data_IF_180466573645
#
_entry.id   IF_180466573645
#
_cell.length_a   1.000
_cell.length_b   1.000
_cell.length_c   1.000
_cell.angle_alpha   90.00
_cell.angle_beta   90.00
_cell.angle_gamma   90.00
#
_symmetry.space_group_name_H-M   'P 1'
#
loop_
_entity.id
_entity.type
_entity.pdbx_description
1 polymer ?
#
# COMPACT_ATOMS: atom_id res chain seq x y z
N UNK A 1 17.40 14.21 15.72
CA UNK A 1 17.46 15.62 15.58
C UNK A 1 16.84 15.35 13.79
N UNK A 2 15.87 16.04 13.96
CA UNK A 2 14.46 15.52 12.36
C UNK A 2 14.85 16.03 11.60
N UNK A 3 15.94 15.09 10.54
CA UNK A 3 16.53 15.24 9.42
C UNK A 3 15.78 16.38 8.59
N UNK A 4 13.96 16.32 8.61
CA UNK A 4 13.31 17.87 7.90
C UNK A 4 13.36 19.16 8.40
N UNK A 5 14.03 19.54 9.39
CA UNK A 5 13.83 20.87 9.29
C UNK A 5 15.20 21.37 9.37
N UNK A 6 16.15 20.58 8.65
CA UNK A 6 17.51 20.97 8.31
C UNK A 6 17.77 22.07 7.43
N UNK A 7 17.30 21.68 6.46
CA UNK A 7 17.06 22.43 5.13
C UNK A 7 16.46 24.13 5.00
N UNK A 8 15.63 24.10 6.73
CA UNK A 8 15.30 25.64 7.30
C UNK A 8 16.03 26.41 7.61
N UNK A 9 17.21 25.83 8.31
CA UNK A 9 17.82 26.72 8.59
C UNK A 9 19.34 27.41 8.17
N UNK A 10 19.24 28.88 8.23
CA UNK A 10 19.43 29.90 8.01
C UNK A 10 19.83 31.11 8.97
N UNK A 11 20.61 32.19 8.77
CA UNK A 11 20.53 33.39 9.22
C UNK A 11 19.52 34.02 9.64
N UNK A 12 18.45 33.64 9.51
CA UNK A 12 16.87 34.30 8.66
C UNK A 12 16.10 33.65 9.99
N UNK A 13 16.11 32.33 10.33
CA UNK A 13 15.61 31.14 10.66
C UNK A 13 15.95 30.74 11.81
N UNK A 14 15.00 31.22 13.01
CA UNK A 14 15.61 30.33 14.53
C UNK A 14 14.31 29.71 14.38
N UNK A 15 15.35 27.71 14.78
CA UNK A 15 13.77 27.04 14.66
C UNK A 15 13.95 26.47 16.33
N UNK A 16 13.03 26.77 16.79
CA UNK A 16 12.66 26.48 18.44
C UNK A 16 11.44 25.31 18.34
N UNK A 17 12.09 23.86 18.64
CA UNK A 17 11.91 22.41 18.90
C UNK A 17 11.06 22.10 20.44
N UNK A 18 10.13 22.63 20.70
CA UNK A 18 9.44 22.39 21.73
C UNK A 18 7.81 21.44 21.44
N UNK A 19 7.84 20.99 22.56
CA UNK A 19 6.13 20.14 22.78
C UNK A 19 6.49 18.67 22.02
N UNK A 20 5.53 17.32 21.99
CA UNK A 20 5.85 16.40 21.56
C UNK A 20 5.10 16.22 20.45
N UNK A 21 3.96 17.05 20.23
CA UNK A 21 2.91 17.09 19.17
C UNK A 21 3.01 18.10 18.72
N UNK A 22 2.42 18.35 17.15
CA UNK A 22 1.95 19.65 16.79
C UNK A 22 1.09 20.52 17.49
N UNK A 23 0.15 20.01 18.12
CA UNK A 23 -0.49 20.81 18.93
C UNK A 23 0.12 21.83 19.82
N UNK A 24 0.88 21.11 20.51
CA UNK A 24 2.50 21.49 21.62
C UNK A 24 3.18 22.67 21.05
N UNK A 25 3.71 22.14 19.93
CA UNK A 25 4.44 23.09 19.65
C UNK A 25 3.54 24.44 18.20
N UNK A 26 2.46 24.35 18.43
CA UNK A 26 1.62 25.54 18.18
C UNK A 26 1.26 26.55 19.36
N UNK A 27 0.56 25.64 20.56
CA UNK A 27 0.48 26.34 21.84
C UNK A 27 2.05 26.94 22.47
N UNK A 28 3.24 26.68 21.69
CA UNK A 28 4.22 27.45 21.92
C UNK A 28 4.65 28.43 21.30
N UNK A 29 4.19 28.02 20.13
CA UNK A 29 5.00 29.57 19.02
C UNK A 29 3.45 30.31 19.00
N UNK A 30 2.43 30.05 19.90
CA UNK A 30 1.14 31.19 20.42
C UNK A 30 1.56 32.12 21.72
N UNK A 31 2.12 31.17 22.16
CA UNK A 31 3.21 31.66 23.53
C UNK A 31 4.11 32.50 23.19
N UNK A 32 4.84 32.30 22.30
CA UNK A 32 6.34 33.09 21.67
C UNK A 32 5.75 34.61 21.31
N UNK A 33 4.85 34.13 20.73
CA UNK A 33 4.02 35.27 19.53
C UNK A 33 3.62 36.52 20.50
N UNK A 34 3.37 36.02 21.47
CA UNK A 34 2.46 37.02 22.55
C UNK A 34 3.31 37.57 23.41
N UNK A 35 4.53 36.94 23.84
CA UNK A 35 5.16 37.39 24.77
C UNK A 35 6.38 38.45 24.49
N UNK A 36 6.56 37.78 23.19
CA UNK A 36 7.70 38.99 22.36
C UNK A 36 7.08 40.06 20.86
N UNK A 37 5.59 40.15 21.29
CA UNK A 37 5.36 40.87 20.31
C UNK A 37 5.12 40.84 18.91
N UNK A 38 5.60 39.44 18.68
CA UNK A 38 5.58 38.59 16.73
C UNK A 38 4.11 38.40 16.32
N UNK A 39 4.27 38.59 15.25
CA UNK A 39 2.81 38.20 14.10
C UNK A 39 3.40 36.57 14.60
N UNK A 40 2.18 36.17 14.67
CA UNK A 40 2.09 34.37 14.88
C UNK A 40 1.26 34.24 13.42
N UNK A 41 1.85 34.00 12.29
CA UNK A 41 0.85 32.83 10.83
C UNK A 41 0.28 31.35 11.26
N UNK A 42 -0.81 31.36 11.34
CA UNK A 42 -1.53 30.11 11.37
C UNK A 42 -1.28 29.40 9.89
N UNK A 43 -0.98 28.19 10.21
CA UNK A 43 -0.61 26.92 8.93
C UNK A 43 -1.78 27.48 7.84
N UNK A 44 -2.98 27.19 8.60
CA UNK A 44 -4.26 27.29 7.76
C UNK A 44 -5.55 28.18 8.23
N UNK A 45 -5.38 27.94 9.46
CA UNK A 45 -6.88 28.91 9.91
C UNK A 45 -6.44 30.79 9.88
N UNK A 46 -6.31 31.12 9.04
CA UNK A 46 -6.19 32.89 8.86
C UNK A 46 -6.83 33.34 7.28
N UNK A 47 -7.43 34.08 7.51
CA UNK A 47 -7.94 34.48 5.99
C UNK A 47 -7.36 34.64 5.15
N UNK A 48 -6.13 35.77 5.25
CA UNK A 48 -4.96 35.88 4.41
C UNK A 48 -4.33 34.41 3.56
N UNK A 49 -4.21 33.73 4.76
CA UNK A 49 -3.46 32.23 4.23
C UNK A 49 -4.82 31.40 3.45
N UNK A 50 -6.09 31.75 3.75
CA UNK A 50 -6.68 31.08 3.09
C UNK A 50 -7.06 31.72 1.55
N UNK A 51 -7.17 33.23 1.47
CA UNK A 51 -7.36 33.65 0.64
C UNK A 51 -5.75 33.45 -0.57
N UNK A 52 -4.53 33.09 -0.04
CA UNK A 52 -3.73 32.67 -0.68
C UNK A 52 -4.34 31.46 -1.34
N UNK A 53 -4.10 30.59 -0.56
CA UNK A 53 -4.34 29.90 -1.76
C UNK A 53 -5.83 29.72 -2.41
N UNK A 54 -6.49 30.67 -2.31
CA UNK A 54 -7.50 30.62 -3.48
C UNK A 54 -6.83 30.88 -4.82
N UNK A 55 -5.73 31.46 -4.42
CA UNK A 55 -4.80 31.53 -6.12
C UNK A 55 -5.40 30.32 -6.83
N UNK A 56 -5.10 28.96 -6.30
CA UNK A 56 -5.10 28.07 -7.14
C UNK A 56 -6.48 27.79 -7.83
N UNK A 57 -7.26 28.07 -6.87
CA UNK A 57 -8.85 28.10 -7.77
C UNK A 57 -8.58 29.35 -9.44
N UNK A 58 -7.97 30.34 -8.85
CA UNK A 58 -7.77 30.87 -9.53
C UNK A 58 -6.85 30.99 -10.95
N UNK A 59 -6.06 29.80 -11.00
CA UNK A 59 -5.43 29.44 -11.35
C UNK A 59 -6.01 28.59 -12.78
N UNK A 60 -6.82 27.58 -11.67
CA UNK A 60 -7.24 26.22 -12.48
C UNK A 60 -8.93 27.38 -13.47
N UNK A 61 -9.35 27.75 -13.19
CA UNK A 61 -10.19 28.68 -13.91
C UNK A 61 -9.68 29.18 -15.25
N UNK A 62 -8.03 29.90 -15.22
CA UNK A 62 -8.03 30.69 -16.12
C UNK A 62 -7.28 29.90 -16.98
N UNK A 63 -6.82 28.40 -16.44
CA UNK A 63 -5.95 27.66 -17.40
C UNK A 63 -6.97 26.95 -18.20
N UNK A 64 -8.39 26.72 -17.81
CA UNK A 64 -9.75 26.06 -18.52
C UNK A 64 -10.17 27.16 -19.43
N UNK A 65 -9.83 28.14 -19.40
CA UNK A 65 -10.18 29.18 -20.52
C UNK A 65 -11.93 29.58 -21.20
N UNK A 66 -12.97 29.22 -19.72
CA UNK A 66 -14.20 29.20 -20.16
C UNK A 66 -14.84 27.49 -20.16
N UNK A 67 -13.93 26.45 -20.19
CA UNK A 67 -14.09 25.50 -20.01
C UNK A 67 -14.05 24.83 -18.88
N UNK A 68 -14.81 25.32 -17.78
CA UNK A 68 -14.50 25.05 -16.70
C UNK A 68 -14.86 23.48 -16.60
N UNK A 69 -14.78 23.02 -15.22
CA UNK A 69 -14.76 21.38 -14.98
C UNK A 69 -16.28 20.88 -14.13
N UNK A 70 -16.40 20.23 -14.56
CA UNK A 70 -18.00 19.37 -13.22
C UNK A 70 -17.81 19.44 -11.94
N UNK A 71 -16.31 19.19 -11.54
CA UNK A 71 -15.64 19.25 -10.16
C UNK A 71 -14.15 19.14 -10.01
N UNK A 72 -13.97 20.20 -8.55
CA UNK A 72 -12.58 20.27 -8.61
C UNK A 72 -12.69 19.48 -7.34
N UNK A 73 -11.66 18.06 -6.80
CA UNK A 73 -11.50 17.71 -5.60
C UNK A 73 -9.91 18.43 -5.52
N UNK A 74 -10.50 18.50 -3.68
CA UNK A 74 -9.43 19.34 -3.24
C UNK A 74 -8.88 18.38 -2.05
N UNK A 75 -7.49 17.90 -1.65
CA UNK A 75 -7.40 17.23 -0.55
C UNK A 75 -7.41 18.13 1.01
N UNK A 76 -8.07 17.74 1.96
CA UNK A 76 -8.68 18.13 3.48
C UNK A 76 -7.60 17.99 4.55
N UNK A 77 -7.17 18.94 4.87
CA UNK A 77 -6.47 18.77 6.59
C UNK A 77 -6.91 19.93 7.23
N UNK A 78 -6.00 20.86 7.97
CA UNK A 78 -6.87 22.08 8.61
C UNK A 78 -7.90 22.83 7.81
N UNK A 79 -8.43 22.21 6.12
CA UNK A 79 -8.56 22.96 5.39
C UNK A 79 -9.05 24.33 4.78
N UNK A 80 -7.87 24.68 5.17
CA UNK A 80 -6.90 26.32 4.15
C UNK A 80 -7.25 26.28 2.91
N UNK A 81 -7.13 24.79 2.19
CA UNK A 81 -7.01 25.11 0.62
C UNK A 81 -8.18 25.03 0.04
N UNK A 82 -9.04 23.94 0.60
CA UNK A 82 -10.18 23.60 -0.08
C UNK A 82 -11.35 25.33 0.52
N UNK A 83 -10.78 25.61 1.33
CA UNK A 83 -12.05 27.08 1.89
C UNK A 83 -11.56 28.09 1.01
N UNK A 84 -10.33 28.71 0.57
CA UNK A 84 -9.73 29.18 -0.16
C UNK A 84 -10.34 28.95 -2.07
N UNK A 85 -9.88 28.11 -2.63
CA UNK A 85 -10.33 27.36 -3.70
C UNK A 85 -11.98 27.54 -3.78
N UNK A 86 -12.80 27.20 -2.60
CA UNK A 86 -14.21 27.03 -2.87
C UNK A 86 -14.74 28.46 -2.93
N UNK A 87 -14.12 29.40 -1.85
CA UNK A 87 -14.34 31.16 -2.22
C UNK A 87 -14.34 31.36 -3.09
N UNK A 88 -13.10 31.29 -3.84
CA UNK A 88 -12.78 32.34 -5.34
C UNK A 88 -13.68 31.49 -6.40
N UNK A 89 -14.12 30.09 -6.26
CA UNK A 89 -14.52 29.57 -7.58
C UNK A 89 -15.87 29.50 -7.03
N UNK A 90 -16.54 29.38 -6.63
CA UNK A 90 -18.20 29.61 -5.72
C UNK A 90 -18.52 31.13 -6.46
N UNK A 91 -17.58 32.07 -6.42
CA UNK A 91 -17.79 33.22 -6.84
C UNK A 91 -17.68 33.76 -8.36
N UNK A 92 -17.18 32.74 -8.86
CA UNK A 92 -16.28 33.09 -10.51
C UNK A 92 -17.52 32.18 -11.32
N UNK A 93 -17.57 30.77 -10.78
CA UNK A 93 -17.93 29.69 -11.67
C UNK A 93 -19.15 28.72 -10.51
N UNK A 94 -20.34 29.02 -10.14
CA UNK A 94 -20.97 28.90 -9.09
C UNK A 94 -21.30 27.85 -9.18
N UNK A 95 -21.46 26.90 -10.61
CA UNK A 95 -22.03 25.53 -10.92
C UNK A 95 -21.09 24.46 -10.89
N UNK A 96 -19.52 25.16 -11.02
CA UNK A 96 -18.40 24.11 -10.54
C UNK A 96 -18.90 23.26 -8.99
N UNK A 97 -18.49 22.05 -9.18
CA UNK A 97 -18.54 21.51 -7.74
C UNK A 97 -17.56 21.60 -7.15
N UNK A 98 -17.28 21.48 -5.81
CA UNK A 98 -16.02 21.72 -4.96
C UNK A 98 -15.97 20.46 -4.29
N UNK A 99 -15.33 19.33 -4.17
CA UNK A 99 -15.56 17.92 -3.19
C UNK A 99 -14.19 18.04 -2.61
N UNK A 100 -13.99 17.87 -1.23
CA UNK A 100 -13.05 17.59 -0.32
C UNK A 100 -13.00 16.51 -0.28
N UNK A 101 -11.51 15.91 0.03
CA UNK A 101 -11.45 14.35 0.14
C UNK A 101 -10.26 14.39 1.17
N UNK A 102 -11.12 13.37 2.01
CA UNK A 102 -10.41 13.10 3.18
C UNK A 102 -9.90 11.85 3.15
N UNK A 103 -9.08 11.12 4.27
CA UNK A 103 -8.84 9.90 4.64
C UNK A 103 -9.81 9.35 5.57
N UNK A 104 -10.12 7.98 5.34
CA UNK A 104 -11.25 7.89 6.38
C UNK A 104 -10.59 7.71 7.87
N UNK A 105 -9.71 7.70 8.36
CA UNK A 105 -9.34 7.71 9.65
C UNK A 105 -8.64 9.11 10.22
N UNK A 106 -9.23 10.07 9.02
CA UNK A 106 -8.60 11.85 9.21
C UNK A 106 -9.90 12.45 8.14
N UNK A 107 -11.05 11.94 8.90
CA UNK A 107 -12.16 12.79 8.10
C UNK A 107 -12.86 13.72 8.92
N UNK A 108 -11.99 15.18 9.12
CA UNK A 108 -12.44 16.30 9.93
C UNK A 108 -13.56 16.90 9.40
N UNK A 109 -13.36 16.91 8.55
CA UNK A 109 -14.62 18.23 7.24
C UNK A 109 -15.82 17.37 7.80
N UNK A 110 -15.44 16.18 7.05
CA UNK A 110 -16.75 15.02 6.60
C UNK A 110 -17.04 15.31 8.06
N UNK A 111 -16.82 14.41 9.34
CA UNK A 111 -17.86 14.35 11.09
C UNK A 111 -17.93 16.00 11.25
N UNK A 112 -17.33 16.74 10.75
CA UNK A 112 -17.44 18.15 11.72
C UNK A 112 -18.75 18.70 10.67
N UNK A 113 -18.92 18.57 9.11
CA UNK A 113 -20.23 18.61 8.43
C UNK A 113 -21.53 17.74 9.28
N UNK A 114 -21.17 16.49 9.33
CA UNK A 114 -22.23 15.73 10.03
C UNK A 114 -22.80 16.01 11.03
N UNK A 115 -21.98 16.52 12.17
CA UNK A 115 -22.08 16.96 13.73
C UNK A 115 -22.76 18.54 13.38
N UNK A 116 -22.83 19.07 12.24
CA UNK A 116 -22.88 20.56 11.98
C UNK A 116 -22.01 21.50 13.17
N UNK A 117 -20.88 20.88 13.48
CA UNK A 117 -19.86 21.56 14.48
C UNK A 117 -18.19 21.28 14.41
N UNK A 118 -17.39 22.14 14.46
CA UNK A 118 -15.75 21.38 15.00
C UNK A 118 -15.72 20.19 15.46
N UNK A 119 -15.77 18.74 14.93
CA UNK A 119 -15.09 17.53 16.13
C UNK A 119 -13.99 18.00 16.29
N UNK A 120 -13.92 17.06 17.27
CA UNK A 120 -12.52 16.81 17.81
C UNK A 120 -12.19 15.39 18.26
N UNK A 121 -10.99 14.87 17.53
CA UNK A 121 -10.60 13.29 17.38
C UNK A 121 -9.73 13.21 18.88
N UNK A 122 -9.29 12.32 19.17
CA UNK A 122 -8.65 11.48 20.47
C UNK A 122 -7.50 11.19 19.74
N UNK A 123 -7.82 10.37 18.30
CA UNK A 123 -6.54 9.54 18.10
C UNK A 123 -7.27 10.02 16.34
N UNK A 124 -5.91 10.27 15.63
CA UNK A 124 -6.20 10.24 14.26
C UNK A 124 -5.21 9.49 13.45
N UNK A 125 -5.39 8.74 12.01
CA UNK A 125 -4.42 8.38 10.97
C UNK A 125 -3.57 9.08 10.88
N UNK A 126 -2.37 8.98 11.03
CA UNK A 126 -1.19 9.88 10.78
C UNK A 126 -0.51 9.44 9.16
N UNK A 127 -1.47 8.61 8.39
CA UNK A 127 -0.97 8.27 7.12
C UNK A 127 -1.09 9.46 5.55
N UNK A 128 -1.93 10.16 5.99
CA UNK A 128 -2.27 11.71 5.36
C UNK A 128 -2.30 13.12 6.03
N UNK A 129 -2.06 12.55 7.55
CA UNK A 129 -1.70 14.03 8.49
C UNK A 129 -0.73 13.45 8.99
N UNK A 130 0.23 14.03 8.61
CA UNK A 130 1.68 13.60 9.01
C UNK A 130 2.09 14.57 10.24
N UNK A 131 1.19 15.79 10.81
CA UNK A 131 1.22 15.96 11.90
C UNK A 131 0.02 15.91 12.86
N UNK A 132 -0.54 15.21 12.84
CA UNK A 132 -1.57 14.49 13.03
C UNK A 132 -3.10 15.70 13.81
N UNK A 133 -3.21 16.95 12.71
CA UNK A 133 -4.20 17.58 13.65
C UNK A 133 -5.73 16.92 13.58
N UNK A 134 -6.02 17.32 15.10
CA UNK A 134 -7.11 16.80 15.40
C UNK A 134 -8.40 17.69 15.77
N UNK A 135 -8.34 18.70 14.54
CA UNK A 135 -9.75 19.30 14.55
C UNK A 135 -9.34 20.69 13.23
N UNK A 136 -10.60 20.33 12.67
CA UNK A 136 -10.85 21.52 11.27
C UNK A 136 -10.49 23.34 11.81
N UNK A 137 -10.04 23.90 11.66
CA UNK A 137 -9.99 25.58 11.15
C UNK A 137 -11.27 26.14 11.53
N UNK A 138 -11.39 27.16 12.54
CA UNK A 138 -12.40 27.94 12.89
C UNK A 138 -12.96 28.73 11.74
N UNK A 139 -12.36 29.11 10.82
CA UNK A 139 -12.70 29.58 9.55
C UNK A 139 -12.96 29.44 8.36
N UNK A 140 -12.19 28.02 8.52
CA UNK A 140 -12.07 27.02 7.31
C UNK A 140 -13.65 26.51 7.41
N UNK A 141 -13.93 26.02 8.41
CA UNK A 141 -14.98 25.43 8.90
C UNK A 141 -16.39 25.95 8.46
N UNK A 142 -16.66 27.11 8.82
CA UNK A 142 -17.02 28.40 8.46
C UNK A 142 -17.36 28.35 7.05
N UNK A 143 -16.20 28.89 5.88
CA UNK A 143 -16.17 28.75 5.12
C UNK A 143 -16.73 27.29 3.79
N UNK A 144 -16.42 26.43 4.20
CA UNK A 144 -16.74 24.83 3.92
C UNK A 144 -17.90 24.73 3.99
N UNK A 145 -18.81 24.89 5.25
CA UNK A 145 -20.27 24.87 5.36
C UNK A 145 -20.97 25.30 4.36
N UNK A 146 -20.54 26.19 3.94
CA UNK A 146 -21.38 27.36 2.67
C UNK A 146 -20.69 27.00 1.50
N UNK A 147 -19.73 26.70 1.36
CA UNK A 147 -19.02 26.37 -0.08
C UNK A 147 -18.98 25.43 -0.82
N UNK A 148 -18.57 24.58 0.14
CA UNK A 148 -18.13 22.85 -0.55
C UNK A 148 -18.94 21.81 -0.36
N UNK A 149 -19.84 21.71 -1.61
CA UNK A 149 -20.91 20.80 -2.63
C UNK A 149 -21.17 19.52 -1.26
N UNK A 150 -19.36 18.82 -1.50
CA UNK A 150 -19.44 17.11 -0.69
C UNK A 150 -17.69 17.31 0.00
N UNK A 151 -18.35 16.16 0.63
CA UNK A 151 -16.64 15.82 1.07
C UNK A 151 -17.05 14.08 1.09
N UNK A 152 -16.05 13.29 0.26
CA UNK A 152 -15.83 12.08 0.20
C UNK A 152 -14.95 11.43 1.09
N UNK A 153 -14.54 10.45 1.41
CA UNK A 153 -13.60 9.71 2.39
C UNK A 153 -12.59 8.34 1.38
N UNK A 154 -11.41 8.33 1.20
CA UNK A 154 -10.62 7.16 0.57
C UNK A 154 -10.26 6.26 1.86
N UNK A 155 -9.98 5.27 1.68
CA UNK A 155 -9.00 4.38 2.11
C UNK A 155 -6.93 4.80 1.67
N UNK A 156 -6.44 3.90 2.42
CA UNK A 156 -5.26 4.09 2.44
C UNK A 156 -5.08 3.77 1.31
N UNK A 157 -5.23 2.04 0.81
CA UNK A 157 -5.21 1.62 0.02
C UNK A 157 -5.38 2.30 -1.42
N UNK A 158 -6.46 3.12 -1.53
CA UNK A 158 -6.79 4.11 -2.44
C UNK A 158 -5.90 4.94 -2.65
N UNK A 159 -5.49 5.76 -1.86
CA UNK A 159 -4.55 6.58 -1.48
C UNK A 159 -3.06 5.90 -2.66
N UNK A 160 -2.73 4.74 -2.24
CA UNK A 160 -1.43 3.93 -2.19
C UNK A 160 -1.19 3.77 -4.15
N UNK A 161 -2.67 3.34 -4.49
CA UNK A 161 -3.15 3.07 -5.73
C UNK A 161 -3.00 4.46 -6.66
N UNK A 162 -3.68 5.38 -6.10
CA UNK A 162 -3.57 7.24 -6.77
C UNK A 162 -1.96 7.52 -7.15
N UNK A 163 -1.07 7.29 -5.57
CA UNK A 163 0.00 7.37 -5.84
C UNK A 163 0.96 6.85 -6.89
N UNK A 164 1.03 5.71 -6.98
CA UNK A 164 1.35 5.06 -8.09
C UNK A 164 0.76 5.54 -9.37
N UNK A 165 -0.58 5.36 -9.73
CA UNK A 165 -1.17 6.25 -10.68
C UNK A 165 -0.30 7.69 -11.04
N UNK A 166 -0.32 8.78 -10.73
CA UNK A 166 0.45 9.62 -10.45
C UNK A 166 1.92 9.97 -11.20
N UNK A 167 2.32 8.99 -10.17
CA UNK A 167 4.16 8.31 -10.78
C UNK A 167 4.21 7.89 -11.97
N UNK A 168 3.02 6.88 -12.28
CA UNK A 168 3.59 6.19 -13.95
C UNK A 168 3.15 7.08 -14.89
N UNK A 169 2.33 8.02 -15.13
CA UNK A 169 1.25 8.73 -15.62
C UNK A 169 2.27 10.04 -15.78
N UNK A 170 2.81 10.58 -14.64
CA UNK A 170 3.80 12.33 -14.99
C UNK A 170 4.86 11.79 -14.11
N UNK A 171 5.20 10.73 -13.57
CA UNK A 171 6.46 10.71 -13.34
C UNK A 171 7.13 11.60 -11.56
N UNK A 172 5.93 12.22 -11.58
CA UNK A 172 5.91 12.58 -10.18
C UNK A 172 5.70 11.83 -8.96
N UNK A 173 6.37 11.92 -7.76
CA UNK A 173 6.49 11.20 -6.66
C UNK A 173 5.51 12.54 -5.70
N UNK A 174 4.35 11.82 -5.11
CA UNK A 174 3.29 12.41 -4.53
C UNK A 174 3.61 11.68 -3.01
N UNK A 175 2.89 12.40 -1.91
CA UNK A 175 3.21 11.80 -0.55
C UNK A 175 1.69 11.60 -0.45
N UNK A 176 1.04 11.04 0.38
CA UNK A 176 0.17 10.32 0.42
C UNK A 176 -1.35 11.46 0.48
N UNK A 177 -1.38 12.82 1.09
CA UNK A 177 -2.37 14.23 0.99
C UNK A 177 -1.97 14.60 -0.83
N UNK A 178 -0.54 14.47 -0.95
CA UNK A 178 -0.55 15.29 -2.27
C UNK A 178 -1.13 13.90 -3.55
N UNK A 179 -1.61 12.95 -3.28
CA UNK A 179 -2.13 11.77 -4.65
C UNK A 179 -3.98 11.74 -3.83
N UNK A 180 -4.18 12.32 -2.80
CA UNK A 180 -5.62 11.77 -1.91
C UNK A 180 -6.96 12.46 -2.99
N UNK A 181 -6.82 13.69 -3.42
CA UNK A 181 -7.75 14.36 -4.66
C UNK A 181 -7.62 13.08 -6.04
N UNK A 182 -6.71 12.49 -6.17
CA UNK A 182 -6.69 11.67 -7.22
C UNK A 182 -7.55 10.46 -7.06
N UNK A 183 -7.34 9.86 -5.77
CA UNK A 183 -8.02 8.85 -5.21
C UNK A 183 -9.75 9.01 -5.16
N UNK A 184 -9.65 10.64 -4.50
CA UNK A 184 -11.47 10.94 -4.78
C UNK A 184 -11.92 10.67 -6.10
N UNK A 185 -10.63 11.75 -7.23
CA UNK A 185 -11.69 11.39 -9.03
C UNK A 185 -11.74 9.91 -8.98
N UNK A 186 -11.29 9.05 -8.60
CA UNK A 186 -11.12 8.11 -9.18
C UNK A 186 -12.32 6.87 -8.43
N UNK A 187 -12.37 7.11 -7.37
CA UNK A 187 -13.86 6.78 -6.32
C UNK A 187 -15.02 7.33 -6.74
N UNK A 188 -14.92 8.52 -7.17
CA UNK A 188 -16.70 9.52 -7.29
C UNK A 188 -16.75 9.26 -8.96
N UNK A 189 -15.56 8.84 -10.23
CA UNK A 189 -16.39 8.86 -11.52
C UNK A 189 -16.70 7.49 -11.84
N UNK A 190 -16.35 6.53 -10.79
CA UNK A 190 -16.68 4.75 -11.10
C UNK A 190 -18.67 5.40 -10.55
N UNK A 191 -18.51 5.70 -9.78
CA UNK A 191 -20.50 6.28 -9.25
C UNK A 191 -20.88 7.29 -10.66
N UNK A 192 -20.72 8.51 -10.23
CA UNK A 192 -20.71 9.71 -11.46
C UNK A 192 -20.29 9.65 -12.57
N UNK A 193 -20.02 8.98 -13.25
CA UNK A 193 -19.82 8.56 -14.72
C UNK A 193 -18.20 9.31 -15.37
N UNK A 194 -17.77 8.79 -16.19
CA UNK A 194 -15.98 8.84 -16.40
C UNK A 194 -16.09 9.91 -17.78
N UNK A 195 -17.38 10.44 -18.55
CA UNK A 195 -17.30 11.57 -19.59
C UNK A 195 -17.23 12.83 -19.05
N UNK A 196 -17.08 13.03 -17.68
CA UNK A 196 -16.94 14.57 -17.03
C UNK A 196 -15.53 15.14 -17.01
N UNK A 197 -15.34 16.23 -16.55
CA UNK A 197 -13.97 16.83 -16.49
C UNK A 197 -14.10 17.03 -15.40
N UNK A 198 -13.16 16.47 -14.43
CA UNK A 198 -12.38 16.69 -12.95
C UNK A 198 -11.30 16.95 -13.09
N UNK A 199 -10.95 18.24 -12.01
CA UNK A 199 -9.67 18.54 -11.51
C UNK A 199 -9.60 17.91 -10.36
N UNK A 200 -8.13 17.34 -10.17
CA UNK A 200 -7.87 16.72 -9.07
C UNK A 200 -6.38 17.36 -8.71
N UNK A 201 -6.60 18.54 -7.02
CA UNK A 201 -5.15 19.11 -6.65
C UNK A 201 -3.88 17.71 -6.06
N UNK A 202 -3.03 18.30 -6.61
CA UNK A 202 -1.72 17.32 -6.56
C UNK A 202 -1.27 18.37 -5.16
N UNK A 203 -0.99 18.21 -4.00
CA UNK A 203 -0.67 19.09 -2.69
C UNK A 203 0.68 19.24 -2.68
N UNK A 204 0.92 17.81 -2.20
CA UNK A 204 2.43 17.95 -1.67
C UNK A 204 2.90 16.33 -2.28
N UNK A 205 4.34 16.98 -2.03
CA UNK A 205 5.70 16.09 -2.77
C UNK A 205 6.71 15.53 -1.50
N UNK A 206 6.55 15.84 -0.66
CA UNK A 206 7.72 15.42 0.39
C UNK A 206 7.65 13.84 0.94
N UNK A 207 7.94 12.84 0.35
CA UNK A 207 7.87 11.91 0.43
C UNK A 207 9.35 11.33 1.25
N UNK A 208 9.19 10.63 2.61
CA UNK A 208 10.05 9.82 2.59
C UNK A 208 10.62 8.90 2.10
N UNK A 209 11.47 8.05 1.80
CA UNK A 209 11.58 7.00 0.46
C UNK A 209 11.54 5.77 1.29
N UNK A 210 11.59 6.09 2.70
CA UNK A 210 11.70 4.19 3.30
C UNK A 210 9.90 4.33 3.24
N UNK A 211 9.17 5.13 2.77
CA UNK A 211 7.67 5.11 3.09
C UNK A 211 6.97 4.55 1.62
N UNK A 212 8.04 4.59 0.59
CA UNK A 212 7.78 4.02 -1.01
C UNK A 212 7.77 2.50 -0.76
N UNK A 213 8.11 1.90 0.10
CA UNK A 213 8.49 0.14 0.07
C UNK A 213 6.72 -0.09 0.58
N UNK A 214 6.15 0.49 2.42
CA UNK A 214 4.43 0.85 2.54
C UNK A 214 3.59 0.80 0.87
N UNK A 215 3.73 1.93 0.22
CA UNK A 215 3.10 2.26 -0.76
C UNK A 215 2.88 1.91 -1.80
N UNK A 216 4.46 0.84 -2.94
CA UNK A 216 4.59 -0.39 -3.09
C UNK A 216 3.92 -1.68 -3.10
N UNK A 217 3.94 -1.96 -1.49
CA UNK A 217 2.93 -3.17 -1.06
C UNK A 217 1.50 -2.77 -1.14
N UNK A 218 1.15 -1.71 -0.83
CA UNK A 218 -0.13 -1.32 -0.83
C UNK A 218 -0.89 -0.59 -1.65
N UNK A 219 -0.29 -0.28 -2.83
CA UNK A 219 -0.81 0.51 -4.46
C UNK A 219 -1.35 -1.10 -4.92
N UNK A 220 -0.86 -2.26 -5.44
CA UNK A 220 -0.70 -3.20 -5.89
C UNK A 220 -2.42 -3.70 -6.10
N UNK A 221 -3.36 -3.39 -6.90
CA UNK A 221 -4.46 -3.38 -7.02
C UNK A 221 -4.81 -4.63 -7.66
N UNK A 222 -3.85 -5.13 -8.00
CA UNK A 222 -3.98 -6.73 -9.27
C UNK A 222 -3.55 -7.51 -8.01
N UNK A 223 -2.86 -7.52 -7.17
CA UNK A 223 -2.86 -8.22 -6.65
C UNK A 223 -3.77 -9.18 -5.86
N UNK A 224 -3.69 -9.97 -5.75
CA UNK A 224 -5.06 -11.05 -4.85
C UNK A 224 -4.16 -11.71 -4.07
N UNK A 225 -4.27 -11.93 -3.07
CA UNK A 225 -3.97 -12.94 -2.07
C UNK A 225 -5.02 -13.69 -1.06
N UNK A 226 -4.20 -15.11 -0.91
CA UNK A 226 -5.24 -16.36 -1.00
C UNK A 226 -4.33 -17.56 0.50
N UNK A 227 -5.55 -17.77 0.97
CA UNK A 227 -4.81 -19.19 1.39
C UNK A 227 -5.31 -20.35 1.18
N UNK A 228 -4.59 -21.40 0.53
CA UNK A 228 -4.73 -22.61 -0.39
C UNK A 228 -4.35 -23.52 0.25
N UNK A 229 -5.54 -24.47 0.73
CA UNK A 229 -5.64 -26.03 1.22
C UNK A 229 -4.89 -27.13 0.57
N UNK A 230 -3.88 -27.43 0.57
CA UNK A 230 -4.18 -28.76 -1.01
C UNK A 230 -3.45 -29.91 0.10
N UNK A 231 -3.81 -31.43 -0.48
CA UNK A 231 -3.29 -32.71 0.23
C UNK A 231 -1.75 -32.24 0.79
N UNK A 232 -1.42 -33.19 1.72
CA UNK A 232 0.67 -33.15 1.83
C UNK A 232 0.85 -34.45 1.08
N UNK A 233 1.01 -34.25 -0.42
CA UNK A 233 1.50 -34.84 -0.70
C UNK A 233 2.08 -34.82 -2.15
N UNK A 234 3.24 -35.52 -2.36
CA UNK A 234 3.84 -35.14 -3.54
C UNK A 234 2.98 -35.49 -5.00
N UNK A 235 3.08 -33.92 -5.56
CA UNK A 235 2.61 -33.35 -7.04
C UNK A 235 1.47 -32.65 -7.11
N UNK A 236 0.96 -32.53 -5.56
CA UNK A 236 -0.14 -31.60 -5.36
C UNK A 236 0.21 -30.03 -5.65
N UNK A 237 1.33 -29.39 -5.18
CA UNK A 237 1.95 -28.22 -5.21
C UNK A 237 2.12 -28.05 -7.00
N UNK A 238 2.04 -28.90 -7.72
CA UNK A 238 2.08 -28.87 -9.69
C UNK A 238 0.93 -28.47 -9.48
N UNK A 239 -0.52 -29.57 -8.92
CA UNK A 239 -1.37 -29.38 -9.77
C UNK A 239 -2.40 -27.60 -9.11
N UNK A 240 -1.95 -27.52 -8.06
CA UNK A 240 -2.41 -26.09 -7.63
C UNK A 240 -1.60 -25.22 -8.68
N UNK A 241 -0.58 -25.50 -9.26
CA UNK A 241 0.31 -24.26 -9.90
C UNK A 241 -0.43 -24.56 -11.31
N UNK A 242 -1.10 -25.72 -11.87
CA UNK A 242 -1.58 -25.96 -13.40
C UNK A 242 -2.96 -25.15 -13.10
N UNK A 243 -3.64 -24.98 -12.19
CA UNK A 243 -4.82 -24.36 -11.68
C UNK A 243 -4.96 -22.77 -11.97
N UNK A 244 -3.56 -22.38 -11.32
CA UNK A 244 -3.34 -20.64 -11.08
C UNK A 244 -2.80 -20.04 -12.66
N UNK A 245 -2.06 -21.10 -13.20
CA UNK A 245 -1.40 -20.81 -14.77
C UNK A 245 -2.96 -19.99 -15.67
N UNK A 246 -2.47 -19.20 -16.13
CA UNK A 246 -1.25 -18.43 -16.30
C UNK A 246 -0.86 -17.03 -15.42
N UNK A 247 -1.60 -16.63 -14.52
CA UNK A 247 -1.26 -15.58 -13.74
C UNK A 247 -0.38 -16.04 -13.02
N UNK A 248 0.37 -14.63 -13.23
CA UNK A 248 1.64 -13.97 -12.67
C UNK A 248 1.42 -14.58 -10.39
N UNK A 249 2.55 -15.49 -10.33
CA UNK A 249 2.67 -15.49 -8.94
C UNK A 249 3.53 -14.68 -8.09
N UNK A 250 3.20 -13.61 -6.98
CA UNK A 250 3.64 -12.63 -6.46
C UNK A 250 4.46 -12.93 -5.42
N UNK A 251 4.00 -13.83 -4.68
CA UNK A 251 3.86 -14.91 -3.35
C UNK A 251 3.67 -15.99 -3.33
N UNK A 252 4.45 -17.05 -2.61
CA UNK A 252 4.24 -18.46 -2.42
C UNK A 252 5.05 -19.17 -1.53
N UNK A 253 3.90 -19.74 -0.46
CA UNK A 253 4.72 -19.66 0.85
C UNK A 253 4.18 -21.10 1.37
N UNK A 254 5.10 -21.60 1.85
CA UNK A 254 4.80 -22.99 2.47
C UNK A 254 5.94 -23.31 3.35
N UNK A 255 5.23 -24.32 4.64
CA UNK A 255 6.18 -24.98 5.63
C UNK A 255 5.51 -26.13 6.10
N UNK A 256 6.09 -27.20 5.94
CA UNK A 256 5.83 -28.56 6.50
C UNK A 256 6.06 -28.35 8.24
N UNK A 257 5.02 -28.51 9.08
CA UNK A 257 5.35 -28.39 10.29
C UNK A 257 5.47 -29.75 10.86
N UNK A 258 4.83 -31.25 10.84
CA UNK A 258 5.23 -32.40 10.58
C UNK A 258 5.35 -33.30 9.43
N UNK A 259 5.54 -34.43 9.49
CA UNK A 259 5.53 -35.53 8.60
C UNK A 259 4.34 -36.25 8.54
N UNK A 260 3.40 -35.88 9.85
CA UNK A 260 2.49 -36.85 9.47
C UNK A 260 1.28 -35.92 9.38
N UNK A 261 1.75 -34.38 9.19
CA UNK A 261 0.37 -33.77 8.29
C UNK A 261 0.01 -34.55 7.22
N UNK A 262 -1.56 -34.21 7.03
CA UNK A 262 -2.37 -34.63 5.52
C UNK A 262 -2.66 -33.63 4.92
N UNK A 263 -2.65 -32.29 5.51
CA UNK A 263 -2.96 -31.28 4.56
C UNK A 263 -1.84 -30.58 5.02
N UNK A 264 -1.08 -29.33 3.54
CA UNK A 264 -0.41 -27.88 3.28
C UNK A 264 -1.17 -27.11 3.36
N UNK A 265 -0.80 -25.62 4.49
CA UNK A 265 -1.56 -24.47 4.32
C UNK A 265 -0.63 -23.84 3.01
N UNK A 266 -0.65 -23.40 2.39
CA UNK A 266 -0.08 -22.45 1.43
C UNK A 266 -0.87 -21.26 1.42
N UNK A 267 -0.03 -19.72 1.82
CA UNK A 267 -0.44 -18.60 1.09
C UNK A 267 0.18 -18.40 0.23
N UNK A 268 -0.55 -18.15 -0.71
CA UNK A 268 -0.15 -17.57 -1.98
C UNK A 268 -0.83 -16.15 -2.60
N UNK A 269 -0.13 -15.61 -3.43
CA UNK A 269 -0.59 -14.01 -3.81
C UNK A 269 -0.40 -14.58 -5.11
N UNK A 270 -1.35 -13.70 -6.12
CA UNK A 270 -1.33 -13.76 -7.61
C UNK A 270 -2.25 -12.58 -8.17
N UNK A 271 -1.66 -12.24 -9.49
CA UNK A 271 -2.16 -10.85 -9.92
C UNK A 271 -2.97 -10.91 -11.15
N UNK A 272 -4.23 -10.42 -10.81
CA UNK A 272 -5.48 -10.59 -11.67
C UNK A 272 -5.72 -9.06 -11.94
N UNK A 273 -6.40 -8.93 -13.24
CA UNK A 273 -6.88 -7.79 -13.73
C UNK A 273 -7.63 -7.43 -13.17
N UNK A 274 -9.15 -8.40 -12.76
CA UNK A 274 -10.24 -7.87 -12.36
C UNK A 274 -10.64 -9.09 -10.95
N UNK A 275 -11.67 -8.70 -10.14
CA UNK A 275 -12.00 -9.35 -9.07
C UNK A 275 -12.41 -10.55 -9.37
N UNK A 276 -13.30 -10.38 -10.93
CA UNK A 276 -13.96 -11.56 -11.27
C UNK A 276 -13.23 -12.73 -11.44
N UNK A 277 -11.95 -12.61 -12.45
CA UNK A 277 -10.62 -13.52 -12.62
C UNK A 277 -10.10 -13.93 -11.50
N UNK A 278 -9.97 -13.61 -10.17
CA UNK A 278 -9.70 -13.83 -8.92
C UNK A 278 -11.01 -14.74 -8.72
N UNK A 279 -12.33 -14.78 -8.55
CA UNK A 279 -13.34 -15.42 -7.90
C UNK A 279 -13.21 -16.81 -9.08
N UNK A 280 -13.33 -16.52 -10.15
CA UNK A 280 -12.63 -17.88 -11.59
C UNK A 280 -11.85 -18.98 -10.63
N UNK A 281 -10.35 -18.21 -10.28
CA UNK A 281 -9.40 -18.61 -10.02
C UNK A 281 -9.71 -19.55 -8.58
N UNK A 282 -10.40 -18.79 -7.82
CA UNK A 282 -10.73 -19.65 -6.68
C UNK A 282 -12.05 -20.38 -6.42
N UNK A 283 -12.70 -20.39 -7.50
CA UNK A 283 -13.50 -21.16 -7.83
C UNK A 283 -13.05 -22.28 -8.67
N UNK A 284 -12.38 -22.37 -9.62
CA UNK A 284 -11.42 -23.49 -10.10
C UNK A 284 -10.57 -24.39 -9.19
N UNK A 285 -10.15 -23.66 -7.92
CA UNK A 285 -9.48 -24.48 -6.59
C UNK A 285 -10.67 -25.37 -6.25
N UNK A 286 -11.25 -24.29 -5.60
CA UNK A 286 -12.74 -24.91 -4.93
C UNK A 286 -13.39 -26.34 -5.50
N UNK A 287 -13.31 -26.41 -6.65
CA UNK A 287 -13.91 -27.61 -7.69
C UNK A 287 -13.29 -29.00 -7.10
N UNK A 288 -12.01 -28.87 -7.13
CA UNK A 288 -11.05 -30.08 -6.59
C UNK A 288 -11.44 -30.68 -5.42
N UNK A 289 -11.65 -31.92 -5.14
CA UNK A 289 -12.25 -32.57 -3.75
C UNK A 289 -11.26 -32.60 -2.90
N UNK A 290 -9.86 -32.26 -3.09
CA UNK A 290 -9.22 -31.97 -2.17
C UNK A 290 -8.16 -30.95 -1.73
N UNK A 291 -8.93 -29.51 -2.44
CA UNK A 291 -8.39 -28.62 -1.89
C UNK A 291 -9.61 -27.04 -1.96
N UNK A 292 -8.26 -26.12 -0.80
CA UNK A 292 -10.08 -25.51 -0.31
C UNK A 292 -8.81 -24.03 -0.10
N UNK A 293 -9.63 -22.95 -1.08
CA UNK A 293 -9.30 -21.60 -1.61
C UNK A 293 -9.67 -20.89 -0.49
N UNK A 294 -8.68 -19.99 0.11
CA UNK A 294 -10.17 -18.55 1.00
C UNK A 294 -9.52 -17.25 0.49
N UNK A 295 -10.32 -16.39 -0.11
CA UNK A 295 -9.40 -14.76 0.08
C UNK A 295 -9.03 -13.88 0.85
N UNK A 296 -8.10 -13.50 0.89
CA UNK A 296 -7.25 -13.26 1.96
C UNK A 296 -6.78 -11.39 1.36
N UNK A 297 -7.28 -10.83 0.42
CA UNK A 297 -7.45 -9.62 -0.11
C UNK A 297 -7.78 -8.71 0.88
N UNK A 298 -8.94 -8.76 1.37
CA UNK A 298 -8.95 -7.46 2.55
C UNK A 298 -8.81 -8.01 3.81
N UNK A 299 -7.58 -8.95 4.28
CA UNK A 299 -7.48 -9.49 5.76
C UNK A 299 -6.54 -8.27 6.31
N UNK A 300 -6.34 -7.48 7.08
CA UNK A 300 -5.72 -6.59 7.42
C UNK A 300 -4.34 -7.55 8.15
N UNK A 301 -4.61 -8.36 8.84
CA UNK A 301 -3.93 -9.37 9.36
C UNK A 301 -2.22 -9.76 8.25
N UNK A 302 -3.56 -10.47 7.23
CA UNK A 302 -2.66 -11.24 6.13
C UNK A 302 -1.57 -10.00 5.47
N UNK A 303 -2.40 -8.76 4.93
CA UNK A 303 -1.04 -7.73 4.62
C UNK A 303 -0.47 -6.98 5.52
N UNK A 304 -0.56 -7.16 7.09
CA UNK A 304 0.31 -6.16 7.70
C UNK A 304 1.44 -7.29 8.06
N UNK A 305 1.04 -8.48 8.35
CA UNK A 305 1.58 -9.38 9.18
C UNK A 305 1.87 -10.72 8.67
N UNK A 306 1.10 -11.27 8.22
CA UNK A 306 1.12 -13.35 7.90
C UNK A 306 2.12 -13.22 6.78
N UNK A 307 2.05 -13.08 5.85
CA UNK A 307 2.89 -12.45 4.60
C UNK A 307 4.27 -12.12 5.16
N UNK A 308 4.69 -12.02 5.84
CA UNK A 308 6.09 -11.37 6.75
C UNK A 308 6.60 -12.41 7.73
N UNK A 309 5.25 -13.08 8.79
CA UNK A 309 5.57 -14.18 9.41
C UNK A 309 6.33 -15.93 8.96
N UNK A 310 6.61 -15.79 7.92
CA UNK A 310 6.38 -16.81 7.27
C UNK A 310 5.94 -17.96 7.97
N UNK A 311 6.04 -19.96 7.65
CA UNK A 311 5.20 -20.44 8.49
C UNK A 311 6.16 -21.44 9.37
N UNK A 312 6.76 -21.18 10.31
CA UNK A 312 7.31 -20.64 11.79
C UNK A 312 8.19 -22.51 11.35
N UNK A 313 8.56 -22.91 12.51
CA UNK A 313 9.11 -23.55 13.05
C UNK A 313 9.07 -24.92 12.56
N UNK A 314 9.29 -26.21 11.84
CA UNK A 314 8.53 -27.48 11.72
C UNK A 314 9.51 -28.62 12.74
N UNK A 315 9.05 -29.46 13.18
CA UNK A 315 9.20 -30.67 13.75
C UNK A 315 9.96 -32.23 12.57
N UNK A 316 10.76 -31.42 11.97
CA UNK A 316 11.11 -32.19 10.84
C UNK A 316 12.92 -32.41 10.79
N UNK A 317 13.23 -33.16 11.54
CA UNK A 317 14.64 -33.08 11.16
C UNK A 317 15.45 -34.40 10.79
N UNK A 318 14.19 -34.94 9.66
CA UNK A 318 14.99 -36.45 9.08
C UNK A 318 15.44 -36.09 7.46
N UNK A 319 16.81 -35.68 7.26
CA UNK A 319 16.97 -35.67 5.80
C UNK A 319 16.79 -34.37 5.21
N UNK A 320 16.50 -33.18 5.79
CA UNK A 320 16.38 -32.13 5.02
C UNK A 320 17.58 -31.17 4.66
N UNK A 321 17.46 -30.92 3.48
CA UNK A 321 18.58 -29.73 2.47
C UNK A 321 17.67 -28.58 2.20
N UNK A 322 18.22 -27.60 2.41
CA UNK A 322 17.79 -26.15 2.14
C UNK A 322 18.82 -25.67 1.01
N UNK A 323 18.07 -24.73 0.22
CA UNK A 323 18.85 -24.18 -0.17
C UNK A 323 18.16 -23.02 -0.71
N UNK A 324 19.17 -21.82 -1.30
CA UNK A 324 18.74 -20.29 -1.64
C UNK A 324 18.92 -20.49 -3.29
N UNK A 325 17.76 -20.19 -4.11
CA UNK A 325 17.90 -20.25 -5.60
C UNK A 325 17.53 -19.37 -6.35
N UNK A 326 18.13 -18.92 -7.55
CA UNK A 326 17.91 -18.15 -7.83
C UNK A 326 17.71 -18.03 -9.42
N UNK A 327 16.30 -17.30 -10.21
CA UNK A 327 16.44 -17.52 -11.65
C UNK A 327 16.22 -15.93 -12.06
N UNK A 328 16.54 -15.95 -13.45
CA UNK A 328 16.26 -14.68 -14.24
C UNK A 328 14.22 -14.42 -13.97
N UNK A 329 13.56 -13.33 -13.33
CA UNK A 329 12.50 -13.59 -13.25
C UNK A 329 11.82 -13.54 -14.50
N UNK A 330 10.56 -13.59 -15.24
CA UNK A 330 9.79 -13.65 -16.01
C UNK A 330 8.27 -14.33 -15.84
N UNK A 331 7.64 -14.04 -17.12
CA UNK A 331 6.30 -14.85 -16.77
C UNK A 331 5.93 -16.50 -17.37
N UNK A 332 6.11 -17.23 -15.87
CA UNK A 332 5.78 -18.98 -15.78
C UNK A 332 7.57 -19.15 -15.58
N UNK A 333 8.47 -18.19 -15.22
CA UNK A 333 9.91 -18.74 -14.13
C UNK A 333 9.55 -20.11 -13.26
N UNK A 334 8.24 -19.35 -12.29
CA UNK A 334 8.26 -20.21 -11.50
C UNK A 334 7.75 -21.07 -11.49
N UNK A 335 6.87 -21.52 -12.82
CA UNK A 335 6.24 -22.53 -13.19
C UNK A 335 7.41 -23.75 -14.39
N UNK A 336 8.78 -23.21 -14.84
CA UNK A 336 9.47 -23.62 -15.11
C UNK A 336 10.46 -24.43 -14.23
N UNK A 337 10.47 -23.42 -13.27
CA UNK A 337 11.13 -24.41 -11.77
C UNK A 337 10.60 -25.27 -11.18
N UNK A 338 9.11 -25.31 -11.25
CA UNK A 338 8.57 -26.39 -10.51
C UNK A 338 8.30 -27.38 -11.28
N UNK A 339 8.00 -27.27 -12.99
CA UNK A 339 8.14 -28.50 -14.02
C UNK A 339 9.70 -28.89 -13.59
N UNK A 340 10.80 -28.26 -13.40
CA UNK A 340 11.92 -28.90 -13.38
C UNK A 340 12.43 -29.80 -11.98
N UNK A 341 11.86 -29.18 -11.22
CA UNK A 341 11.52 -30.12 -9.44
C UNK A 341 10.51 -31.19 -9.96
N UNK A 342 9.55 -31.45 -10.58
CA UNK A 342 8.54 -32.40 -10.67
C UNK A 342 8.81 -33.44 -11.34
N UNK A 343 9.69 -32.87 -12.72
CA UNK A 343 9.94 -34.09 -13.73
C UNK A 343 11.40 -34.76 -13.64
N UNK A 344 11.73 -34.57 -11.70
CA UNK A 344 12.86 -35.27 -11.38
C UNK A 344 12.45 -36.84 -11.38
N UNK A 345 13.31 -38.15 -11.74
CA UNK A 345 12.46 -38.92 -11.75
C UNK A 345 12.75 -39.59 -10.20
N UNK A 346 12.62 -38.96 -9.49
CA UNK A 346 13.04 -39.20 -7.70
C UNK A 346 12.00 -38.73 -6.86
N UNK A 347 11.13 -37.58 -7.74
CA UNK A 347 9.70 -36.79 -7.13
C UNK A 347 10.34 -36.36 -5.72
N UNK A 348 11.17 -35.42 -5.36
CA UNK A 348 11.63 -35.35 -4.08
C UNK A 348 10.60 -34.56 -3.31
N UNK A 349 10.12 -35.05 -2.02
CA UNK A 349 9.40 -33.74 -1.20
C UNK A 349 9.79 -32.34 -0.73
N UNK A 350 9.27 -31.39 -0.86
CA UNK A 350 8.64 -30.32 -0.57
C UNK A 350 8.76 -29.78 0.60
N UNK A 351 9.52 -29.75 1.85
CA UNK A 351 9.35 -29.69 3.11
C UNK A 351 9.76 -28.02 3.51
N UNK A 352 9.67 -27.13 2.61
CA UNK A 352 9.80 -25.52 2.72
C UNK A 352 9.57 -24.67 1.17
N UNK A 353 9.03 -23.94 0.98
CA UNK A 353 8.88 -23.28 0.00
C UNK A 353 8.55 -21.65 -0.11
N UNK A 354 9.23 -21.05 0.12
CA UNK A 354 9.35 -19.40 0.40
C UNK A 354 9.55 -18.45 -1.27
N UNK A 355 8.88 -18.07 -2.21
CA UNK A 355 9.11 -17.23 -2.66
C UNK A 355 8.41 -15.97 -2.60
N UNK A 356 9.12 -14.76 -3.14
CA UNK A 356 8.28 -13.73 -3.51
C UNK A 356 8.93 -12.93 -4.28
N UNK A 357 8.55 -12.22 -5.02
CA UNK A 357 8.58 -10.84 -6.13
C UNK A 357 8.53 -9.56 -5.73
N UNK A 358 9.25 -9.06 -5.79
CA UNK A 358 9.41 -7.33 -5.38
C UNK A 358 9.95 -6.71 -6.59
N UNK A 359 9.42 -6.94 -8.02
CA UNK A 359 10.10 -6.32 -8.99
C UNK A 359 11.13 -6.50 -9.17
N UNK A 360 11.97 -7.46 -9.05
CA UNK A 360 13.47 -7.38 -8.90
C UNK A 360 13.56 -8.46 -10.53
N UNK A 361 14.72 -8.29 -10.94
CA UNK A 361 14.94 -9.18 -12.01
C UNK A 361 15.33 -10.19 -11.69
N UNK A 362 15.70 -10.64 -10.56
CA UNK A 362 15.79 -12.10 -10.21
C UNK A 362 14.70 -12.57 -9.14
N UNK A 363 14.27 -13.81 -9.87
CA UNK A 363 13.77 -14.29 -8.48
C UNK A 363 14.31 -15.00 -7.53
N UNK A 364 14.06 -15.03 -6.15
CA UNK A 364 14.57 -15.59 -5.47
C UNK A 364 13.48 -16.80 -5.00
N UNK A 365 13.98 -18.15 -4.69
CA UNK A 365 13.61 -19.01 -3.75
C UNK A 365 14.03 -19.83 -2.82
N UNK A 366 13.41 -19.74 -1.36
CA UNK A 366 13.89 -20.27 -0.71
C UNK A 366 13.30 -21.83 -0.50
N UNK A 367 13.89 -23.06 -0.92
CA UNK A 367 13.14 -24.25 -1.09
C UNK A 367 13.90 -25.43 -0.23
N UNK A 368 13.42 -26.44 0.58
CA UNK A 368 13.84 -27.59 1.47
C UNK A 368 12.87 -28.59 0.38
N UNK A 369 14.19 -29.29 0.33
CA UNK A 369 13.96 -31.11 -0.26
C UNK A 369 14.35 -31.93 1.19
N UNK A 370 13.23 -32.95 1.05
CA UNK A 370 13.39 -34.06 2.01
C UNK A 370 14.13 -35.15 0.74
N UNK A 371 15.69 -34.95 1.24
CA UNK A 371 16.80 -35.91 0.53
C UNK A 371 17.40 -36.55 1.65
N UNK A 372 16.78 -38.37 1.40
CA UNK A 372 17.37 -39.36 2.34
C UNK A 372 19.01 -39.89 2.17
N UNK A 373 19.53 -40.04 3.13
CA UNK A 373 21.10 -40.20 2.55
C UNK A 373 21.86 -41.03 1.95
N UNK A 374 20.95 -42.01 1.39
CA UNK A 374 21.35 -42.83 0.18
C UNK A 374 20.68 -42.09 -1.11
N UNK A 375 19.83 -41.36 -1.51
CA UNK A 375 19.57 -40.07 -2.70
C UNK A 375 20.59 -39.11 -2.77
N UNK A 376 21.32 -39.06 -2.02
CA UNK A 376 22.31 -37.46 -2.06
C UNK A 376 23.00 -37.48 -3.50
N UNK A 377 23.57 -38.47 -3.68
CA UNK A 377 24.55 -38.21 -5.08
C UNK A 377 23.36 -38.23 -6.43
N UNK A 378 22.44 -38.93 -6.44
CA UNK A 378 21.37 -38.76 -7.83
C UNK A 378 20.67 -37.05 -7.43
N UNK A 379 20.02 -36.36 -6.01
CA UNK A 379 20.12 -35.11 -5.99
C UNK A 379 21.49 -34.17 -6.29
N UNK A 380 22.16 -34.05 -6.04
CA UNK A 380 23.47 -33.36 -6.56
C UNK A 380 23.36 -33.79 -8.18
N UNK A 381 23.03 -34.66 -8.76
CA UNK A 381 23.27 -35.01 -10.41
C UNK A 381 21.76 -33.98 -10.64
N UNK A 382 20.89 -34.10 -9.76
CA UNK A 382 19.37 -32.99 -10.67
C UNK A 382 20.02 -31.53 -10.41
N UNK A 383 21.09 -31.19 -9.12
CA UNK A 383 21.15 -29.97 -8.66
C UNK A 383 22.12 -29.31 -9.89
N UNK A 384 23.10 -30.63 -10.56
CA UNK A 384 23.60 -30.02 -11.77
C UNK A 384 23.11 -29.64 -13.11
N UNK A 385 21.98 -30.22 -13.35
CA UNK A 385 20.97 -30.58 -14.64
C UNK A 385 20.09 -29.39 -14.19
N UNK A 386 20.07 -29.01 -13.15
CA UNK A 386 18.96 -27.79 -12.87
C UNK A 386 19.79 -26.08 -13.60
N UNK A 387 19.90 -25.80 -14.95
CA UNK A 387 19.96 -24.71 -14.99
C UNK A 387 20.12 -23.12 -14.08
N UNK A 388 20.28 -23.03 -12.65
CA UNK A 388 19.70 -22.41 -11.68
C UNK A 388 21.14 -22.01 -10.89
N UNK A 389 21.25 -20.96 -10.93
CA UNK A 389 22.28 -20.33 -9.37
C UNK A 389 21.88 -21.03 -8.16
N UNK A 390 22.37 -21.98 -7.31
CA UNK A 390 21.77 -22.27 -5.82
C UNK A 390 23.20 -22.00 -4.83
N UNK A 391 22.85 -22.21 -4.04
CA UNK A 391 23.90 -22.12 -2.69
C UNK A 391 22.90 -22.93 -1.46
N UNK A 392 23.58 -24.05 -0.85
CA UNK A 392 23.13 -25.05 -0.18
C UNK A 392 23.09 -23.89 1.33
N UNK A 393 22.30 -23.98 2.17
CA UNK A 393 21.47 -23.27 3.16
C UNK A 393 21.46 -24.33 4.92
N UNK A 394 21.96 -25.04 4.29
CA UNK A 394 20.96 -26.45 5.31
C UNK A 394 22.11 -25.89 6.40
N UNK A 395 23.16 -25.78 6.79
CA UNK A 395 23.94 -25.29 7.95
C UNK A 395 23.75 -23.65 8.39
N UNK A 396 23.48 -22.79 7.75
CA UNK A 396 23.19 -21.52 7.44
C UNK A 396 22.39 -21.62 8.91
N UNK A 397 23.26 -20.42 9.94
CA UNK A 397 22.88 -20.17 11.40
C UNK A 397 21.31 -19.55 11.90
N UNK A 398 21.41 -18.93 10.67
CA UNK A 398 19.80 -18.55 10.86
C UNK A 398 18.36 -19.27 10.54
N UNK A 399 18.92 -20.30 9.55
CA UNK A 399 18.03 -21.37 9.31
C UNK A 399 17.45 -22.35 10.34
N UNK A 400 18.71 -22.57 11.31
CA UNK A 400 18.58 -23.49 12.43
C UNK A 400 18.45 -23.01 13.47
N UNK A 401 18.57 -21.61 13.86
CA UNK A 401 18.13 -20.82 14.67
C UNK A 401 16.23 -20.36 14.71
N UNK A 402 15.74 -19.94 13.57
CA UNK A 402 14.66 -19.39 13.26
C UNK A 402 13.29 -20.76 12.56
N UNK A 403 13.96 -21.36 11.65
CA UNK A 403 12.70 -22.45 11.09
C UNK A 403 13.35 -24.13 11.36
N UNK A 404 14.05 -24.46 12.63
CA UNK A 404 14.24 -25.57 13.24
C UNK A 404 14.32 -25.62 14.64
#
# INVERSE_FOLDING_TARGET
MNHQLSFLRNDHIEIVEQGHHFEDAMKHAIQIAQNEGRAFIHPFDDPMVIAGNGTVGMEILRQMSGKWPDAIFVPVGGGGLIAGIAAYVKRIAPNVSIIGVEESGANLLQESCKAKKRVRFTNVNCFTNDVAMKQIGQENFRICTDLVDKVITVSTDEICSAIRDVFEDTRSLMEPLGALSVAGVKKYAGTNGIGKKYVAILAAANMDFDRLRFISERSDDRERIMSVQIPERRGAFQQLYDLIFPYNVTEFTYRMVSQHDIVAQIHLSIQTKTESEFHEVLSRINSQKEMQAIDQSQNELTKAHLRYLGTGRAQVPSSERVFRMSFPERPGALKDFLDCVSHSNHKWNISLFHYRNHGADIGRVLVAFQVPPFENEAFEGFLRDLNFAFYEETQNPAYQQFLL
#
